data_IF_912150814199
#
_entry.id   IF_912150814199
#
_cell.length_a   1.000
_cell.length_b   1.000
_cell.length_c   1.000
_cell.angle_alpha   90.00
_cell.angle_beta   90.00
_cell.angle_gamma   90.00
#
_symmetry.space_group_name_H-M   'P 1'
#
loop_
_entity.id
_entity.type
_entity.pdbx_description
1 polymer ?
#
# COMPACT_ATOMS: atom_id res chain seq x y z
N UNK A 1 9.27 70.03 -36.82
CA UNK A 1 8.75 68.77 -36.74
C UNK A 1 8.86 68.23 -35.37
N UNK A 2 8.05 67.30 -35.21
CA UNK A 2 7.57 66.74 -34.21
C UNK A 2 7.58 65.33 -34.75
N UNK A 3 8.82 64.65 -33.84
CA UNK A 3 9.26 63.03 -33.84
C UNK A 3 7.69 62.07 -32.75
N UNK A 4 7.08 61.42 -33.36
CA UNK A 4 6.69 60.60 -32.40
C UNK A 4 6.91 59.55 -32.25
N UNK A 5 7.37 58.94 -31.30
CA UNK A 5 7.77 57.74 -30.98
C UNK A 5 6.98 56.62 -30.65
N UNK A 6 6.78 55.88 -31.95
CA UNK A 6 6.07 54.64 -31.49
C UNK A 6 6.82 53.62 -30.15
N UNK A 7 5.73 53.75 -28.76
CA UNK A 7 6.31 52.36 -28.29
C UNK A 7 5.74 51.12 -28.84
N UNK A 8 6.62 50.22 -29.04
CA UNK A 8 6.12 48.75 -29.20
C UNK A 8 5.94 48.13 -27.63
N UNK A 9 4.80 47.83 -27.47
CA UNK A 9 4.45 46.95 -26.62
C UNK A 9 4.69 45.14 -26.85
N UNK A 10 5.60 44.76 -26.44
CA UNK A 10 5.35 43.04 -26.83
C UNK A 10 5.00 42.70 -25.77
N UNK A 11 3.47 42.00 -25.86
CA UNK A 11 2.85 41.77 -24.68
C UNK A 11 3.42 39.79 -25.12
N UNK A 12 4.34 39.35 -24.22
CA UNK A 12 4.55 38.15 -23.88
C UNK A 12 3.78 36.98 -23.37
N UNK A 13 2.70 36.65 -24.34
CA UNK A 13 2.51 35.57 -23.45
C UNK A 13 2.78 34.01 -23.17
N UNK A 14 3.37 33.92 -21.61
CA UNK A 14 3.78 33.08 -21.28
C UNK A 14 2.86 31.57 -21.19
N UNK A 15 2.90 30.16 -21.92
CA UNK A 15 1.77 29.50 -22.01
C UNK A 15 1.54 28.85 -20.36
N UNK A 16 0.44 29.19 -20.14
CA UNK A 16 0.30 28.29 -18.36
C UNK A 16 0.35 26.95 -18.74
N UNK A 17 0.81 26.51 -18.02
CA UNK A 17 1.34 24.84 -18.13
C UNK A 17 0.29 24.47 -16.81
N UNK A 18 -0.93 24.32 -17.43
CA UNK A 18 -2.33 23.73 -16.62
C UNK A 18 -1.46 22.26 -16.37
N UNK A 19 -0.92 22.38 -15.46
CA UNK A 19 -0.91 20.98 -14.21
C UNK A 19 -1.93 20.41 -14.14
N UNK A 20 -2.85 19.70 -14.36
CA UNK A 20 -4.22 19.03 -13.86
C UNK A 20 -3.19 18.41 -12.84
N UNK A 21 -3.80 19.39 -11.54
CA UNK A 21 -3.99 18.34 -10.39
C UNK A 21 -4.55 16.83 -10.35
N UNK A 22 -3.55 16.36 -9.54
CA UNK A 22 -4.20 14.57 -9.46
C UNK A 22 -5.88 14.79 -8.41
N UNK A 23 -6.61 14.34 -8.89
CA UNK A 23 -7.95 13.98 -8.12
C UNK A 23 -7.87 13.33 -7.22
N UNK A 24 -7.73 12.95 -6.25
CA UNK A 24 -7.93 11.51 -5.18
C UNK A 24 -8.83 11.05 -5.45
N UNK A 25 -8.74 9.31 -5.60
CA UNK A 25 -9.77 8.19 -5.97
C UNK A 25 -10.15 8.27 -7.55
N UNK A 26 -9.55 8.63 -8.19
CA UNK A 26 -10.09 8.96 -9.19
C UNK A 26 -8.90 8.23 -10.23
N UNK A 27 -9.22 7.67 -11.20
CA UNK A 27 -8.44 6.83 -12.71
C UNK A 27 -7.89 7.85 -13.36
N UNK A 28 -6.59 8.55 -14.39
CA UNK A 28 -7.09 9.03 -14.90
C UNK A 28 -7.39 8.31 -16.40
N UNK A 29 -7.61 9.33 -17.26
CA UNK A 29 -7.60 8.77 -18.68
C UNK A 29 -6.67 7.26 -19.05
N UNK A 30 -5.60 7.81 -19.00
CA UNK A 30 -4.30 6.97 -19.34
C UNK A 30 -4.24 5.90 -18.12
N UNK A 31 -4.79 5.62 -17.29
CA UNK A 31 -4.97 4.37 -16.25
C UNK A 31 -6.22 3.55 -16.26
N UNK A 32 -7.03 4.23 -16.23
CA UNK A 32 -7.76 3.72 -17.13
C UNK A 32 -7.70 2.83 -18.58
N UNK A 33 -7.22 3.51 -19.76
CA UNK A 33 -6.48 2.48 -20.57
C UNK A 33 -5.87 1.56 -20.73
N UNK A 34 -4.91 1.41 -19.87
CA UNK A 34 -3.84 0.57 -18.91
C UNK A 34 -4.51 -0.02 -18.12
N UNK A 35 -6.07 -0.64 -18.06
CA UNK A 35 -6.51 -1.70 -17.12
C UNK A 35 -6.53 -0.89 -15.40
N UNK A 36 -6.19 -0.47 -14.83
CA UNK A 36 -6.48 0.03 -13.74
C UNK A 36 -7.75 0.06 -13.18
N UNK A 37 -7.89 -0.43 -12.52
CA UNK A 37 -9.26 -0.62 -11.49
C UNK A 37 -8.94 0.09 -9.74
N UNK A 38 -9.95 1.26 -9.25
CA UNK A 38 -10.30 1.66 -8.29
C UNK A 38 -10.58 0.35 -6.85
N UNK A 39 -9.76 0.06 -5.87
CA UNK A 39 -10.31 -0.51 -5.01
C UNK A 39 -10.95 0.36 -3.70
N UNK A 40 -10.90 1.65 -3.71
CA UNK A 40 -11.74 2.56 -3.07
C UNK A 40 -11.77 3.77 -4.03
N UNK A 41 -13.02 4.12 -3.69
CA UNK A 41 -13.64 4.91 -4.48
C UNK A 41 -13.53 6.59 -3.23
N UNK A 42 -13.10 6.81 -2.14
CA UNK A 42 -13.46 7.93 -1.48
C UNK A 42 -14.52 8.48 -0.81
N UNK A 43 -15.59 8.04 -1.25
CA UNK A 43 -16.81 7.75 -1.03
C UNK A 43 -17.53 6.29 0.38
N UNK A 44 -17.20 5.79 0.14
CA UNK A 44 -17.56 4.37 1.00
C UNK A 44 -16.70 3.59 1.20
N UNK A 45 -16.93 2.17 1.78
CA UNK A 45 -16.40 0.65 1.77
C UNK A 45 -16.59 -0.22 0.44
N UNK A 46 -17.26 0.26 -0.45
CA UNK A 46 -17.72 -0.75 -1.47
C UNK A 46 -16.35 -1.41 -2.04
N UNK A 47 -16.84 -3.11 -1.76
CA UNK A 47 -15.59 -3.99 -2.36
C UNK A 47 -14.84 -4.61 -1.08
N UNK A 48 -14.98 -3.90 -0.20
CA UNK A 48 -14.10 -4.55 1.19
C UNK A 48 -15.24 -5.28 2.12
N UNK A 49 -14.73 -5.90 2.82
CA UNK A 49 -15.18 -6.64 4.06
C UNK A 49 -14.38 -7.58 4.96
N UNK A 50 -14.94 -7.95 6.10
CA UNK A 50 -14.38 -8.84 7.05
C UNK A 50 -13.60 -10.22 6.67
N UNK A 51 -12.60 -10.77 7.31
CA UNK A 51 -12.19 -11.87 7.22
C UNK A 51 -13.42 -12.69 7.21
N UNK A 52 -14.45 -12.42 8.30
CA UNK A 52 -15.55 -13.25 8.07
C UNK A 52 -16.91 -13.03 6.85
N UNK A 53 -16.71 -12.20 6.17
CA UNK A 53 -17.18 -11.39 5.01
C UNK A 53 -18.48 -10.88 5.53
N UNK A 54 -18.18 -10.23 6.73
CA UNK A 54 -19.26 -8.90 7.16
C UNK A 54 -18.80 -7.27 6.68
N UNK A 55 -19.95 -6.82 6.68
CA UNK A 55 -19.78 -5.19 6.47
C UNK A 55 -18.59 -4.78 6.94
N UNK A 56 -17.66 -4.08 6.57
CA UNK A 56 -16.93 -2.96 7.19
C UNK A 56 -17.04 -2.84 9.24
N UNK A 57 -17.03 -2.54 9.79
CA UNK A 57 -17.06 -2.64 11.16
C UNK A 57 -16.84 -0.82 11.67
N UNK A 58 -17.46 -0.32 12.63
CA UNK A 58 -17.35 1.21 12.57
C UNK A 58 -16.17 1.21 13.35
N UNK A 59 -15.09 0.56 13.42
CA UNK A 59 -13.59 1.36 13.75
C UNK A 59 -12.82 1.61 12.59
N UNK A 60 -13.50 1.78 11.28
CA UNK A 60 -13.32 1.97 9.98
C UNK A 60 -14.04 2.97 9.24
N UNK A 61 -13.55 4.45 9.31
CA UNK A 61 -14.33 5.46 8.82
C UNK A 61 -14.04 6.03 7.53
N UNK A 62 -15.19 6.38 6.37
CA UNK A 62 -15.00 7.35 5.39
C UNK A 62 -15.03 9.03 5.70
N UNK A 63 -13.67 9.38 5.60
CA UNK A 63 -14.01 10.97 5.87
C UNK A 63 -12.51 11.20 5.00
N UNK A 64 -13.17 12.69 4.41
CA UNK A 64 -12.52 13.63 3.36
C UNK A 64 -12.24 13.15 2.46
N UNK A 65 -12.52 11.72 1.58
CA UNK A 65 -12.21 10.90 0.95
C UNK A 65 -10.86 10.38 1.46
N UNK A 66 -10.69 9.95 2.29
CA UNK A 66 -9.66 8.50 3.23
C UNK A 66 -10.89 7.69 3.75
N UNK A 67 -10.12 6.55 4.05
CA UNK A 67 -10.87 5.29 4.46
C UNK A 67 -9.57 5.28 5.91
N UNK A 68 -10.17 5.62 6.91
CA UNK A 68 -9.52 5.88 8.07
C UNK A 68 -9.54 4.48 8.99
N UNK A 69 -8.54 4.27 9.93
CA UNK A 69 -8.70 3.27 11.32
C UNK A 69 -8.87 4.06 12.29
N UNK A 70 -9.59 4.01 13.00
CA UNK A 70 -9.83 5.06 14.52
C UNK A 70 -9.08 4.34 15.37
N UNK A 71 -8.66 5.57 16.24
CA UNK A 71 -7.87 5.10 17.34
C UNK A 71 -8.55 4.33 18.79
N UNK A 72 -7.31 3.43 19.07
CA UNK A 72 -7.71 2.45 20.05
C UNK A 72 -8.56 0.76 19.23
N UNK A 73 -8.77 1.16 17.94
CA UNK A 73 -9.08 0.11 17.06
C UNK A 73 -10.47 -0.72 17.20
N UNK A 74 -10.81 -1.91 16.98
CA UNK A 74 -12.10 -2.30 17.17
C UNK A 74 -12.57 -2.46 15.91
N UNK A 75 -12.23 -2.37 14.89
CA UNK A 75 -12.81 -3.18 13.90
C UNK A 75 -11.82 -4.53 13.34
N UNK A 76 -11.00 -4.80 13.64
CA UNK A 76 -10.12 -5.70 12.99
C UNK A 76 -9.95 -5.13 11.34
N UNK A 77 -9.36 -6.29 10.69
CA UNK A 77 -8.81 -5.69 9.33
C UNK A 77 -9.98 -5.96 8.55
N UNK A 78 -9.73 -5.43 7.37
CA UNK A 78 -10.47 -5.49 6.18
C UNK A 78 -10.00 -5.93 4.82
N UNK A 79 -10.50 -6.74 4.37
CA UNK A 79 -9.94 -7.34 3.17
C UNK A 79 -11.14 -6.87 1.47
N UNK A 80 -9.98 -6.80 0.56
CA UNK A 80 -11.17 -6.53 -0.97
C UNK A 80 -12.25 -7.84 -1.04
N UNK A 81 -13.18 -7.84 -1.44
CA UNK A 81 -14.11 -8.90 -1.97
C UNK A 81 -13.50 -10.12 -2.85
N UNK A 82 -13.08 -9.04 -3.68
CA UNK A 82 -12.22 -9.97 -4.91
C UNK A 82 -10.88 -10.53 -4.33
N UNK A 83 -10.16 -11.95 -5.02
CA UNK A 83 -9.11 -11.97 -4.56
C UNK A 83 -8.18 -11.71 -6.19
N UNK A 84 -6.76 -11.40 -5.69
CA UNK A 84 -5.80 -11.75 -6.59
C UNK A 84 -4.59 -12.09 -6.96
N UNK A 85 -4.13 -12.66 -8.30
CA UNK A 85 -2.93 -13.78 -8.32
C UNK A 85 -1.54 -12.41 -9.46
N UNK A 86 -1.64 -12.74 -10.32
CA UNK A 86 -0.67 -11.25 -10.91
C UNK A 86 -1.23 -10.11 -10.99
N UNK A 87 -0.62 -8.57 -10.35
CA UNK A 87 -1.12 -7.64 -10.11
C UNK A 87 0.07 -6.17 -10.01
N UNK A 88 -0.66 -5.43 -9.82
CA UNK A 88 0.45 -4.07 -9.59
C UNK A 88 -0.75 -3.36 -8.67
N UNK A 89 -0.18 -3.44 -7.35
CA UNK A 89 -0.95 -2.33 -6.73
C UNK A 89 -0.41 -1.14 -5.97
N UNK A 90 -0.93 0.06 -5.87
CA UNK A 90 -0.96 1.24 -5.47
C UNK A 90 -1.80 1.75 -3.58
N UNK A 91 -0.91 2.03 -3.10
CA UNK A 91 -1.49 2.83 -1.91
C UNK A 91 -1.17 3.93 -1.66
N UNK A 92 -1.59 4.94 -1.61
CA UNK A 92 -0.96 5.82 -0.48
C UNK A 92 -1.70 6.01 0.95
N UNK A 93 -0.66 5.81 2.14
CA UNK A 93 -1.02 6.08 3.36
C UNK A 93 -0.23 7.15 3.99
N UNK A 94 -1.18 6.97 5.19
CA UNK A 94 -0.16 7.80 5.91
C UNK A 94 -0.54 7.42 7.92
N UNK A 95 0.54 7.39 8.45
CA UNK A 95 -0.03 7.13 9.50
C UNK A 95 0.98 7.99 11.06
N UNK A 96 -0.29 7.97 11.78
CA UNK A 96 0.18 8.83 13.45
C UNK A 96 1.60 7.92 13.94
N UNK A 97 1.56 8.95 14.87
CA UNK A 97 2.93 8.22 15.66
C UNK A 97 2.93 6.82 16.47
N UNK A 98 3.92 5.89 16.28
CA UNK A 98 3.76 4.69 17.00
C UNK A 98 2.57 3.37 16.26
N UNK A 99 2.34 3.96 15.11
CA UNK A 99 1.25 3.55 14.58
C UNK A 99 2.10 1.88 13.95
N UNK A 100 1.23 0.84 13.82
CA UNK A 100 1.64 -0.28 13.74
C UNK A 100 0.83 -0.41 12.44
N UNK A 101 0.77 -1.41 11.09
CA UNK A 101 -0.22 -1.72 10.42
C UNK A 101 0.13 -2.51 9.01
N UNK A 102 -0.40 -2.55 8.31
CA UNK A 102 0.17 -3.77 6.74
C UNK A 102 -0.91 -3.90 5.80
N UNK A 103 0.22 -4.22 4.62
CA UNK A 103 -1.02 -4.89 3.53
C UNK A 103 -1.05 -6.39 3.30
N UNK A 104 -1.20 -6.81 3.47
CA UNK A 104 -1.42 -8.29 3.02
C UNK A 104 -1.69 -8.83 2.08
N UNK A 105 -1.43 -9.06 1.02
CA UNK A 105 -1.68 -10.12 -0.35
C UNK A 105 -1.36 -11.60 -0.01
N UNK A 106 -2.25 -11.73 -1.13
CA UNK A 106 -2.55 -13.89 -1.03
C UNK A 106 -2.77 -13.53 0.18
N UNK A 107 -3.75 -12.43 0.37
CA UNK A 107 -4.47 -12.98 1.75
C UNK A 107 -5.55 -14.17 2.08
N UNK A 108 -5.33 -15.08 2.16
CA UNK A 108 -6.26 -16.56 2.13
C UNK A 108 -6.34 -17.33 3.81
N UNK A 109 -7.39 -18.50 3.80
CA UNK A 109 -7.51 -19.28 5.31
C UNK A 109 -6.58 -20.63 4.47
N UNK A 110 -5.53 -20.56 5.54
CA UNK A 110 -4.24 -21.67 5.31
C UNK A 110 -4.75 -22.83 5.61
N UNK A 111 -4.61 -24.13 5.38
CA UNK A 111 -4.87 -25.72 6.29
C UNK A 111 -4.42 -25.54 7.37
N UNK A 112 -3.24 -25.12 7.30
CA UNK A 112 -2.60 -24.87 8.46
C UNK A 112 -2.34 -23.29 9.15
N UNK A 113 -2.60 -22.62 10.39
CA UNK A 113 -1.98 -21.62 10.76
C UNK A 113 -2.80 -20.40 10.35
N UNK A 114 -4.22 -20.73 10.16
CA UNK A 114 -5.52 -19.99 10.45
C UNK A 114 -5.62 -18.45 8.42
N UNK A 115 -5.81 -17.77 9.04
CA UNK A 115 -5.59 -16.85 8.28
C UNK A 115 -4.44 -16.28 7.98
N UNK A 116 -3.83 -15.99 6.96
CA UNK A 116 -2.17 -15.12 6.59
C UNK A 116 -2.60 -14.78 5.15
N UNK A 117 -1.57 -14.22 4.88
CA UNK A 117 -1.11 -12.84 3.80
C UNK A 117 0.58 -13.18 4.00
N UNK A 118 1.29 -12.99 2.58
CA UNK A 118 2.60 -11.87 2.85
C UNK A 118 2.38 -10.18 2.68
N UNK A 119 3.10 -10.04 3.86
CA UNK A 119 2.67 -8.77 3.93
C UNK A 119 3.76 -6.94 3.61
N UNK A 120 3.56 -6.72 3.32
CA UNK A 120 4.08 -4.93 3.50
C UNK A 120 4.06 -4.43 4.79
N UNK A 121 4.90 -4.19 5.12
CA UNK A 121 4.63 -3.99 6.55
C UNK A 121 4.49 -1.85 6.89
N UNK A 122 3.81 -1.69 7.62
CA UNK A 122 3.52 -0.10 7.61
C UNK A 122 3.75 0.06 9.23
N UNK A 123 4.36 0.84 9.19
CA UNK A 123 5.31 0.61 10.75
C UNK A 123 5.75 2.42 10.96
N UNK A 124 5.65 2.90 11.99
CA UNK A 124 6.36 4.39 12.78
C UNK A 124 8.01 3.19 12.85
N UNK A 125 8.80 3.53 12.18
CA UNK A 125 9.85 2.58 12.46
C UNK A 125 10.86 3.29 13.37
N UNK A 126 10.28 4.14 14.06
CA UNK A 126 10.97 5.14 15.57
C UNK A 126 10.23 4.44 16.80
N UNK A 127 9.05 5.08 16.69
CA UNK A 127 8.21 5.38 17.89
C UNK A 127 7.58 3.74 17.98
N UNK A 128 6.81 2.82 17.60
CA UNK A 128 6.22 1.71 17.50
C UNK A 128 7.14 0.65 17.73
N UNK A 129 6.11 -0.21 19.10
CA UNK A 129 6.81 -1.48 19.55
C UNK A 129 7.57 -2.36 18.78
N UNK A 130 7.39 -2.82 17.47
CA UNK A 130 7.55 -3.77 16.79
C UNK A 130 8.74 -3.15 15.42
N UNK A 131 10.06 -1.89 16.48
CA UNK A 131 10.75 -1.62 15.64
C UNK A 131 12.28 -2.84 15.63
N UNK A 132 11.94 -3.54 16.27
CA UNK A 132 13.30 -4.31 16.83
C UNK A 132 13.72 -4.99 15.81
N UNK A 133 13.51 -5.32 15.00
CA UNK A 133 14.01 -6.22 13.53
C UNK A 133 13.90 -5.45 12.35
N UNK A 134 15.10 -5.58 11.57
CA UNK A 134 15.06 -4.71 10.40
C UNK A 134 14.29 -5.21 9.45
N UNK A 135 13.76 -7.03 9.30
CA UNK A 135 12.73 -7.20 8.50
C UNK A 135 11.06 -7.15 9.30
N UNK A 136 10.88 -6.27 10.61
CA UNK A 136 9.67 -5.55 10.93
C UNK A 136 9.57 -4.36 10.42
N UNK A 137 10.84 -3.38 9.94
CA UNK A 137 10.68 -1.93 9.56
C UNK A 137 9.64 -1.84 8.62
N UNK A 138 8.92 -0.68 7.94
CA UNK A 138 8.45 -0.36 6.98
C UNK A 138 8.61 -0.76 5.74
N UNK A 139 8.04 -1.49 4.99
CA UNK A 139 8.39 -1.66 3.51
C UNK A 139 8.67 -3.40 3.34
N UNK A 140 8.72 -4.00 4.68
CA UNK A 140 9.66 -5.38 4.66
C UNK A 140 8.76 -6.23 4.30
N UNK A 141 8.95 -7.75 3.74
CA UNK A 141 8.34 -8.46 3.46
C UNK A 141 8.14 -9.31 5.23
N UNK A 142 7.10 -8.54 6.36
CA UNK A 142 7.28 -8.73 7.65
C UNK A 142 7.50 -9.88 8.31
N UNK A 143 8.26 -9.72 8.72
CA UNK A 143 9.30 -11.03 9.52
C UNK A 143 9.93 -11.77 8.70
N UNK A 144 10.02 -11.58 7.87
CA UNK A 144 10.90 -12.85 6.77
C UNK A 144 12.08 -11.82 6.26
N UNK A 145 11.66 -11.48 5.30
CA UNK A 145 13.06 -9.87 4.12
C UNK A 145 13.08 -8.91 4.95
N UNK A 146 14.13 -8.33 5.38
CA UNK A 146 14.74 -6.76 5.38
C UNK A 146 14.05 -5.97 4.02
N UNK A 147 13.96 -4.87 3.78
CA UNK A 147 14.52 -3.91 2.85
C UNK A 147 15.62 -4.41 2.25
N UNK A 148 15.97 -3.74 1.00
CA UNK A 148 17.46 -3.92 0.39
C UNK A 148 18.33 -2.49 0.51
N UNK A 149 17.19 -1.96 0.94
CA UNK A 149 17.88 -0.26 1.17
C UNK A 149 18.19 -0.15 2.68
N UNK A 150 19.02 0.47 3.09
CA UNK A 150 18.86 0.64 4.64
C UNK A 150 18.36 1.69 5.26
N UNK A 151 18.27 2.97 3.86
CA UNK A 151 17.43 3.96 4.25
C UNK A 151 15.90 4.27 3.08
N UNK A 152 15.49 3.26 3.42
CA UNK A 152 13.62 3.42 2.47
C UNK A 152 13.55 4.80 2.38
N UNK A 153 12.70 5.34 1.30
CA UNK A 153 12.19 6.84 1.33
C UNK A 153 10.98 6.64 2.31
N UNK A 154 11.52 6.74 3.77
CA UNK A 154 9.72 6.95 4.53
C UNK A 154 9.65 8.27 4.04
N UNK A 155 8.41 8.71 4.20
CA UNK A 155 8.24 10.38 4.88
C UNK A 155 7.52 9.68 6.56
N UNK A 156 7.85 11.04 7.48
CA UNK A 156 7.31 11.05 8.89
C UNK A 156 5.68 10.56 8.68
N UNK A 157 5.67 10.37 10.17
CA UNK A 157 4.47 10.38 10.70
C UNK A 157 3.16 11.61 10.20
N UNK A 158 2.58 11.34 9.94
CA UNK A 158 1.89 12.74 9.78
C UNK A 158 1.82 12.86 8.41
N UNK A 159 2.80 12.45 7.38
CA UNK A 159 2.98 12.88 5.71
C UNK A 159 2.47 11.77 5.04
N UNK A 160 1.96 12.01 3.78
CA UNK A 160 1.45 10.43 3.02
C UNK A 160 2.58 9.83 2.84
N UNK A 161 2.71 8.62 2.31
CA UNK A 161 3.54 7.70 1.52
C UNK A 161 2.78 6.73 0.26
N UNK A 162 3.66 6.44 -0.20
CA UNK A 162 3.16 5.53 -1.81
C UNK A 162 3.53 4.37 -1.28
N UNK A 163 3.02 3.29 -1.13
CA UNK A 163 3.49 2.04 -1.52
C UNK A 163 3.10 1.46 -2.87
N UNK A 164 4.14 0.39 -3.24
CA UNK A 164 3.46 -0.53 -4.23
C UNK A 164 4.61 -1.63 -4.69
N UNK A 165 3.10 -2.55 -4.86
CA UNK A 165 3.49 -4.28 -4.61
C UNK A 165 3.26 -4.41 -6.15
N UNK A 166 4.37 -5.70 -6.40
CA UNK A 166 4.40 -6.04 -7.78
C UNK A 166 4.21 -7.25 -7.53
N UNK A 167 3.43 -8.12 -8.35
CA UNK A 167 3.63 -9.52 -8.24
C UNK A 167 3.46 -10.24 -9.73
N UNK A 168 4.45 -10.65 -10.04
CA UNK A 168 4.40 -11.34 -10.81
C UNK A 168 4.22 -12.91 -11.20
N UNK A 169 3.61 -13.76 -11.22
CA UNK A 169 4.08 -15.41 -11.25
C UNK A 169 5.15 -15.22 -10.27
N UNK A 170 5.93 -15.69 -9.85
CA UNK A 170 6.70 -15.64 -8.58
C UNK A 170 7.30 -14.74 -7.52
N UNK A 171 8.16 -13.88 -8.85
CA UNK A 171 8.66 -12.32 -8.70
C UNK A 171 7.52 -11.61 -7.84
N UNK A 172 8.50 -10.84 -6.78
CA UNK A 172 7.51 -10.20 -6.26
C UNK A 172 8.46 -8.88 -5.60
N UNK A 173 7.70 -7.59 -5.90
CA UNK A 173 8.98 -6.29 -5.84
C UNK A 173 7.87 -5.54 -4.62
N UNK A 174 8.49 -4.52 -3.18
CA UNK A 174 8.06 -3.35 -2.69
C UNK A 174 8.71 -2.43 -3.29
N UNK A 175 7.94 -1.49 -3.05
CA UNK A 175 8.02 0.10 -3.69
C UNK A 175 7.80 0.95 -2.78
N UNK A 176 8.66 1.91 -2.08
CA UNK A 176 7.81 3.10 -1.00
C UNK A 176 8.15 4.36 -1.56
N UNK A 177 7.45 5.35 -1.98
CA UNK A 177 8.00 6.29 -2.69
C UNK A 177 8.56 6.58 -3.88
N UNK A 178 7.97 5.88 -5.02
CA UNK A 178 8.66 5.34 -5.83
C UNK A 178 10.35 4.67 -6.30
N UNK A 179 10.59 4.29 -5.05
CA UNK A 179 11.94 3.34 -4.77
C UNK A 179 11.85 1.95 -4.98
N UNK A 180 12.21 1.24 -5.73
CA UNK A 180 12.23 -0.23 -5.45
C UNK A 180 13.53 -0.80 -3.84
N UNK A 181 12.48 -1.17 -3.01
CA UNK A 181 12.89 -1.63 -1.38
C UNK A 181 13.45 -2.50 -1.44
N UNK A 182 12.53 -3.60 -2.28
CA UNK A 182 13.06 -5.26 -1.65
C UNK A 182 12.54 -6.05 -3.29
N UNK A 183 13.13 -6.93 -3.83
CA UNK A 183 13.00 -7.86 -4.53
C UNK A 183 13.09 -9.68 -4.41
N UNK A 184 12.00 -10.23 -4.62
CA UNK A 184 12.32 -11.87 -4.13
C UNK A 184 11.64 -12.43 -5.06
N UNK A 185 12.10 -13.97 -4.83
CA UNK A 185 11.09 -14.84 -5.62
C UNK A 185 10.81 -16.13 -4.54
N UNK A 186 9.34 -15.86 -5.04
CA UNK A 186 9.01 -17.21 -3.77
C UNK A 186 9.35 -18.45 -4.08
N UNK A 187 9.09 -19.26 -3.58
CA UNK A 187 9.84 -20.60 -3.83
C UNK A 187 11.49 -20.71 -4.16
N UNK A 188 12.50 -20.05 -4.35
CA UNK A 188 13.65 -19.55 -4.29
C UNK A 188 14.27 -20.55 -2.93
N UNK A 189 15.56 -20.47 -3.01
CA UNK A 189 16.30 -21.15 -1.81
C UNK A 189 16.45 -19.86 -0.92
N UNK A 190 16.85 -18.66 -1.41
CA UNK A 190 16.60 -17.65 -0.42
C UNK A 190 15.37 -17.44 0.18
N UNK A 191 14.35 -17.59 -0.17
CA UNK A 191 12.96 -17.66 -0.17
C UNK A 191 12.85 -18.16 1.00
N UNK A 192 12.91 -19.79 0.41
CA UNK A 192 12.30 -20.71 1.67
C UNK A 192 13.25 -20.46 3.40
N UNK A 193 14.65 -20.56 2.88
CA UNK A 193 15.58 -20.02 3.59
C UNK A 193 15.13 -18.82 4.72
N UNK A 194 14.56 -17.99 4.19
CA UNK A 194 14.17 -16.41 4.96
C UNK A 194 13.01 -16.79 6.04
N UNK A 195 11.74 -17.45 4.97
CA UNK A 195 10.72 -18.31 5.70
C UNK A 195 11.14 -19.00 6.41
N UNK A 196 12.03 -20.18 6.42
CA UNK A 196 12.19 -21.06 7.99
C UNK A 196 12.19 -20.63 9.30
N UNK A 197 13.08 -19.39 8.81
CA UNK A 197 13.55 -18.56 10.10
C UNK A 197 12.67 -17.73 10.92
N UNK A 198 11.39 -17.54 10.34
CA UNK A 198 10.26 -16.41 10.54
C UNK A 198 9.29 -17.58 11.31
N UNK A 199 8.59 -16.44 12.17
CA UNK A 199 7.29 -16.60 12.82
C UNK A 199 6.36 -17.80 12.11
N UNK A 200 6.20 -17.65 10.99
CA UNK A 200 5.35 -18.28 10.22
C UNK A 200 5.64 -19.96 10.07
N UNK A 201 6.86 -20.37 10.06
CA UNK A 201 7.93 -21.49 9.90
C UNK A 201 7.10 -22.75 10.90
N UNK A 202 6.91 -22.62 12.19
CA UNK A 202 5.89 -23.60 12.84
C UNK A 202 4.65 -23.30 12.28
N UNK A 203 3.88 -22.15 12.15
CA UNK A 203 2.19 -22.46 12.19
C UNK A 203 1.98 -22.45 10.90
N UNK A 204 2.78 -22.30 10.26
CA UNK A 204 1.94 -22.69 8.34
C UNK A 204 3.34 -23.46 7.40
N UNK A 205 3.35 -24.00 7.65
CA UNK A 205 5.18 -24.79 6.55
C UNK A 205 4.46 -24.33 4.56
N UNK A 206 3.07 -24.40 4.46
CA UNK A 206 2.47 -23.81 3.36
C UNK A 206 2.60 -22.25 3.13
N UNK A 207 3.39 -21.31 3.90
CA UNK A 207 3.46 -20.06 4.27
C UNK A 207 4.29 -19.63 2.95
N UNK A 208 3.34 -18.28 1.84
CA UNK A 208 3.76 -17.73 1.18
C UNK A 208 4.19 -18.59 0.08
N UNK A 209 3.20 -19.96 -0.41
CA UNK A 209 3.14 -20.74 -1.21
C UNK A 209 1.66 -20.56 -2.07
N UNK A 210 0.95 -19.51 -1.82
CA UNK A 210 -0.44 -19.46 -2.22
C UNK A 210 -0.24 -18.09 -3.48
N UNK A 211 -0.82 -18.61 -4.17
CA UNK A 211 -0.49 -17.55 -5.73
C UNK A 211 -1.83 -17.12 -5.88
N UNK A 212 -3.01 -16.75 -5.11
CA UNK A 212 -4.38 -16.23 -5.33
C UNK A 212 -4.66 -15.82 -3.88
N UNK A 213 -5.17 -14.73 -3.59
CA UNK A 213 -5.94 -13.97 -2.68
C UNK A 213 -6.38 -12.77 -1.92
N UNK A 214 -7.05 -12.43 -1.46
CA UNK A 214 -7.36 -11.01 -1.09
C UNK A 214 -5.72 -9.86 -0.54
N UNK A 215 -6.32 -8.42 -1.20
CA UNK A 215 -5.91 -7.79 -0.93
C UNK A 215 -6.36 -7.55 0.93
N UNK A 216 -5.67 -7.44 2.09
CA UNK A 216 -5.87 -7.29 3.14
C UNK A 216 -5.05 -5.76 4.02
N UNK A 217 -5.75 -5.02 4.35
CA UNK A 217 -5.13 -3.55 5.43
C UNK A 217 -5.53 -4.32 7.03
N UNK A 218 -4.67 -3.77 7.20
CA UNK A 218 -4.27 -4.46 9.06
C UNK A 218 -4.29 -3.38 10.04
N UNK A 219 -5.72 -3.72 10.94
CA UNK A 219 -5.81 -2.38 12.28
C UNK A 219 -5.17 -3.50 13.33
N UNK A 220 -4.39 -2.54 13.62
CA UNK A 220 -3.35 -3.02 15.03
C UNK A 220 -3.45 -1.97 16.34
N UNK A 221 -4.46 -1.07 16.39
CA UNK A 221 -4.87 -0.10 17.35
C UNK A 221 -4.21 1.28 17.24
N UNK A 222 -3.29 1.25 16.03
CA UNK A 222 -2.85 2.63 15.73
C UNK A 222 -3.82 2.95 14.13
N UNK A 223 -3.97 4.52 14.74
CA UNK A 223 -4.66 5.71 13.36
C UNK A 223 -3.41 5.40 11.90
N UNK A 224 -4.17 5.04 11.10
CA UNK A 224 -3.96 5.30 9.86
C UNK A 224 -5.06 5.46 8.96
N UNK A 225 -4.87 6.39 7.56
CA UNK A 225 -5.43 6.87 6.74
C UNK A 225 -4.76 6.45 5.09
N UNK A 226 -5.99 5.56 4.48
CA UNK A 226 -5.45 5.10 3.05
C UNK A 226 -6.32 5.91 2.12
N UNK A 227 -5.73 6.16 0.59
CA UNK A 227 -6.44 6.55 -0.44
C UNK A 227 -6.16 6.24 -1.15
N UNK A 228 -6.54 6.60 -2.80
CA UNK A 228 -5.84 6.12 -4.13
C UNK A 228 -5.49 4.61 -4.20
N UNK A 229 -6.25 4.15 -3.83
CA UNK A 229 -6.28 2.24 -3.79
C UNK A 229 -6.21 1.88 -4.44
N UNK A 230 -5.43 1.10 -5.68
CA UNK A 230 -5.64 0.84 -6.91
C UNK A 230 -5.10 -0.43 -7.49
N UNK A 231 -5.25 -1.26 -8.47
CA UNK A 231 -4.67 -2.35 -8.92
C UNK A 231 -5.06 -2.78 -10.35
N UNK A 232 -3.86 -2.89 -10.48
CA UNK A 232 -3.86 -3.60 -12.51
C UNK A 232 -3.50 -4.79 -12.24
N UNK A 233 -4.34 -5.77 -13.07
CA UNK A 233 -4.45 -6.86 -13.57
C UNK A 233 -3.08 -7.29 -14.59
N UNK A 234 -1.65 -8.00 -14.22
CA UNK A 234 -1.05 -8.28 -15.09
C UNK A 234 -0.48 -9.41 -15.57
#
# INVERSE_FOLDING_TARGET
MKNIFCLLIIVATFPASIFSQKIDNQLTAKEKRKGWILLFNGVDSEGWTTTNNKAVPAGWIVKEGTLNILKGGKGGDIMTVNEYSDFDLYIDYKIEPACNSGVKYFFTKYEKGGNLGMEFQILDNELAEDNKLENHLSGSFYDVLAPTNPKPPINSPGEWNTLRIVSKGKNVMHWLNGIKILSFTRGSKEFTDAVSKSKFSKTSPAFGTIDKGHIMIQEHGGVASFKNIKIKLI
#
